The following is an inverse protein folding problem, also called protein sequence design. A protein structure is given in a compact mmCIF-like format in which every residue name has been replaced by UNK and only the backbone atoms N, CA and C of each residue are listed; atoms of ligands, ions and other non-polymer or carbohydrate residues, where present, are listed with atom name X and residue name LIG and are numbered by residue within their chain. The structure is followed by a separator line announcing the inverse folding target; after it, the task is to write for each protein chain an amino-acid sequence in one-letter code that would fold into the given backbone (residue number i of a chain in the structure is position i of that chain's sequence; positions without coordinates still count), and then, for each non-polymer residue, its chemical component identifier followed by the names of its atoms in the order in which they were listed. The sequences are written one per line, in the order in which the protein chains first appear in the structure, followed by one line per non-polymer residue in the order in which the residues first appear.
data_IF_096056355574
#
_entry.id   IF_096056355574
#
_cell.length_a   1.000
_cell.length_b   1.000
_cell.length_c   1.000
_cell.angle_alpha   90.00
_cell.angle_beta   90.00
_cell.angle_gamma   90.00
#
_symmetry.space_group_name_H-M   'P 1'
#
loop_
_entity.id
_entity.type
_entity.pdbx_description
1 polymer ?
#
# COMPACT_ATOMS: atom_id res chain seq x y z
N UNK A 1 3.97 3.54 -13.15
CA UNK A 1 3.69 2.68 -12.37
C UNK A 1 3.47 1.15 -13.28
N UNK A 2 4.48 0.02 -12.76
CA UNK A 2 4.24 -1.09 -13.60
C UNK A 2 3.78 -2.10 -12.37
N UNK A 3 3.84 -3.71 -13.29
CA UNK A 3 3.57 -4.85 -12.08
C UNK A 3 2.08 -4.94 -12.11
N UNK A 4 1.66 -4.80 -10.96
CA UNK A 4 0.09 -4.73 -10.51
C UNK A 4 -0.41 -3.70 -10.29
N UNK A 5 -0.85 -3.09 -11.32
CA UNK A 5 -1.90 -1.88 -11.81
C UNK A 5 -2.88 -2.30 -11.74
N UNK A 6 -3.88 -1.60 -10.29
CA UNK A 6 -5.04 -2.18 -9.98
C UNK A 6 -6.14 -1.54 -10.84
N UNK A 7 -6.13 -0.77 -11.81
CA UNK A 7 -6.87 0.35 -12.37
C UNK A 7 -7.27 -1.42 -13.95
N UNK A 8 -6.21 -1.96 -13.80
CA UNK A 8 -6.70 -3.23 -15.18
C UNK A 8 -6.95 -4.74 -14.20
N UNK A 9 -7.72 -4.37 -13.16
CA UNK A 9 -8.13 -5.49 -12.20
C UNK A 9 -8.86 -6.74 -12.86
N UNK A 10 -9.53 -6.01 -13.69
CA UNK A 10 -10.46 -6.93 -14.59
C UNK A 10 -9.96 -7.83 -15.65
N UNK A 11 -8.63 -7.18 -16.31
CA UNK A 11 -7.66 -7.78 -17.19
C UNK A 11 -6.90 -8.80 -16.81
N UNK A 12 -6.78 -8.42 -15.71
CA UNK A 12 -5.78 -9.76 -14.71
C UNK A 12 -6.34 -10.33 -13.48
N UNK A 13 -7.45 -10.78 -13.70
CA UNK A 13 -8.31 -11.25 -12.72
C UNK A 13 -8.19 -11.61 -11.59
N UNK A 14 -7.04 -11.40 -10.72
CA UNK A 14 -6.86 -11.01 -9.39
C UNK A 14 -5.90 -10.34 -8.97
N UNK A 15 -5.52 -9.92 -7.68
CA UNK A 15 -4.64 -9.06 -6.72
C UNK A 15 -2.93 -10.54 -6.90
N UNK A 16 -2.87 -11.11 -8.11
CA UNK A 16 -1.70 -11.82 -8.03
C UNK A 16 -0.29 -11.07 -8.00
N UNK A 17 0.83 -11.65 -7.09
CA UNK A 17 1.75 -11.89 -7.47
C UNK A 17 2.17 -10.85 -9.35
N UNK A 18 2.72 -10.28 -9.86
CA UNK A 18 3.46 -10.17 -11.26
C UNK A 18 4.38 -10.20 -11.39
N UNK A 19 4.71 -10.54 -13.29
CA UNK A 19 6.10 -11.00 -13.23
C UNK A 19 7.05 -12.08 -12.98
N UNK A 20 6.36 -13.41 -12.25
CA UNK A 20 6.88 -14.68 -11.58
C UNK A 20 7.44 -15.02 -13.30
N UNK A 21 6.93 -14.91 -14.19
CA UNK A 21 7.32 -16.01 -15.45
C UNK A 21 8.52 -15.14 -15.89
N UNK A 22 9.43 -15.70 -16.81
CA UNK A 22 10.47 -15.20 -17.05
C UNK A 22 10.57 -13.73 -18.31
N UNK A 23 9.68 -14.02 -19.53
CA UNK A 23 8.88 -13.54 -20.21
C UNK A 23 8.20 -12.09 -19.81
N UNK A 24 7.62 -11.97 -18.80
CA UNK A 24 7.02 -10.96 -17.90
C UNK A 24 7.66 -10.57 -17.40
N UNK A 25 8.85 -11.11 -16.65
CA UNK A 25 9.61 -10.09 -15.95
C UNK A 25 10.88 -9.47 -17.05
N UNK A 26 10.95 -9.89 -18.05
CA UNK A 26 11.74 -9.14 -19.11
C UNK A 26 11.24 -7.95 -19.76
N UNK A 27 9.79 -8.50 -20.05
CA UNK A 27 9.12 -6.98 -20.75
C UNK A 27 8.64 -6.09 -19.69
N UNK A 28 8.78 -5.98 -18.26
CA UNK A 28 8.55 -5.53 -16.89
C UNK A 28 9.58 -4.15 -17.10
N UNK A 29 10.75 -4.95 -17.27
CA UNK A 29 12.52 -4.10 -17.56
C UNK A 29 12.58 -2.89 -18.27
N UNK A 30 12.11 -3.91 -19.51
CA UNK A 30 11.55 -3.05 -20.89
C UNK A 30 11.17 -1.83 -20.98
N UNK A 31 9.95 -2.19 -20.16
CA UNK A 31 8.59 -1.05 -19.58
C UNK A 31 9.58 0.35 -18.72
N UNK A 32 9.85 -0.54 -18.00
CA UNK A 32 10.87 -0.08 -16.90
C UNK A 32 12.06 1.15 -17.71
N UNK A 33 12.66 0.83 -18.37
CA UNK A 33 13.71 1.26 -19.09
C UNK A 33 13.00 2.36 -20.08
N UNK A 34 12.07 2.24 -20.96
CA UNK A 34 11.26 2.78 -21.74
C UNK A 34 10.36 4.18 -20.91
N UNK A 35 9.99 3.94 -20.14
CA UNK A 35 9.52 5.08 -19.51
C UNK A 35 10.46 5.61 -19.02
N UNK A 36 11.71 5.32 -18.12
CA UNK A 36 12.90 6.78 -18.26
C UNK A 36 13.17 6.94 -19.00
N UNK A 37 13.29 6.60 -20.74
CA UNK A 37 13.67 7.03 -21.52
C UNK A 37 12.68 8.41 -22.32
N UNK A 38 11.24 8.20 -22.06
CA UNK A 38 10.38 8.97 -21.72
C UNK A 38 10.36 10.28 -21.27
N UNK A 39 10.88 9.99 -20.33
CA UNK A 39 11.42 10.98 -19.33
C UNK A 39 10.27 11.38 -18.15
N UNK A 40 10.33 9.82 -17.88
CA UNK A 40 9.62 9.21 -16.04
C UNK A 40 10.22 9.86 -15.16
N UNK A 41 10.56 10.58 -14.09
CA UNK A 41 11.42 10.96 -13.03
C UNK A 41 11.29 9.76 -12.07
N UNK A 42 10.44 8.91 -11.91
CA UNK A 42 10.62 7.39 -11.26
C UNK A 42 9.22 6.72 -11.39
N UNK A 43 9.65 5.78 -10.99
CA UNK A 43 8.92 4.50 -11.01
C UNK A 43 8.02 3.76 -10.02
N UNK A 44 6.82 3.56 -9.81
CA UNK A 44 6.59 2.62 -8.70
C UNK A 44 6.26 1.00 -9.42
N UNK A 45 6.83 0.75 -8.50
CA UNK A 45 6.82 -1.05 -8.57
C UNK A 45 6.00 -2.22 -7.67
N UNK A 46 4.32 -2.70 -7.97
CA UNK A 46 3.86 -2.93 -7.39
C UNK A 46 3.52 -4.40 -7.59
N UNK A 47 3.75 -5.11 -6.17
CA UNK A 47 3.29 -6.75 -5.89
C UNK A 47 4.02 -7.78 -7.17
N UNK A 48 5.42 -7.23 -7.31
CA UNK A 48 6.55 -8.26 -8.00
C UNK A 48 7.41 -8.60 -7.09
N UNK A 49 8.36 -10.15 -7.41
CA UNK A 49 9.13 -10.39 -6.72
C UNK A 49 10.54 -9.84 -6.46
N UNK A 50 11.11 -9.85 -4.90
CA UNK A 50 11.96 -8.81 -4.84
C UNK A 50 13.13 -8.75 -5.27
N UNK A 51 13.57 -9.85 -6.16
CA UNK A 51 14.85 -10.06 -7.15
C UNK A 51 14.64 -8.86 -8.17
N UNK A 52 13.26 -8.99 -8.76
CA UNK A 52 13.07 -8.28 -9.51
C UNK A 52 12.78 -6.94 -9.73
N UNK A 53 12.21 -6.34 -8.61
CA UNK A 53 12.74 -5.01 -7.98
C UNK A 53 14.25 -4.45 -7.73
N UNK A 54 14.84 -5.55 -7.44
CA UNK A 54 16.63 -5.38 -7.57
C UNK A 54 16.80 -5.03 -8.88
N UNK A 55 16.84 -6.22 -9.46
CA UNK A 55 17.58 -5.77 -11.18
C UNK A 55 16.88 -4.41 -11.54
N UNK A 56 15.47 -4.46 -11.29
CA UNK A 56 15.19 -2.97 -12.06
C UNK A 56 15.57 -1.77 -11.56
N UNK A 57 15.38 -1.61 -10.14
CA UNK A 57 16.10 -0.22 -8.88
C UNK A 57 17.74 -0.56 -9.49
N UNK A 58 18.51 -1.36 -10.01
CA UNK A 58 19.66 -1.32 -10.39
C UNK A 58 20.25 -1.27 -11.80
N UNK A 59 19.05 -1.10 -13.08
CA UNK A 59 19.35 -1.00 -14.09
C UNK A 59 18.66 0.35 -14.21
N UNK A 60 17.97 0.95 -13.48
CA UNK A 60 17.72 2.67 -13.61
C UNK A 60 18.23 3.24 -13.58
N UNK A 61 18.81 4.58 -13.43
CA UNK A 61 18.77 6.23 -12.75
C UNK A 61 17.97 6.84 -12.41
N UNK A 62 16.79 6.74 -12.60
CA UNK A 62 15.31 6.99 -12.00
C UNK A 62 15.20 6.55 -10.36
N UNK A 63 14.94 7.11 -9.69
CA UNK A 63 13.93 6.39 -8.14
C UNK A 63 12.71 5.75 -8.59
N UNK A 64 13.20 4.34 -8.22
CA UNK A 64 12.26 3.40 -7.89
C UNK A 64 11.23 3.43 -6.49
N UNK A 65 9.76 3.33 -6.54
CA UNK A 65 9.29 3.09 -5.36
C UNK A 65 8.25 1.82 -4.82
N UNK A 66 8.99 0.85 -3.87
CA UNK A 66 7.92 -0.34 -4.33
C UNK A 66 6.78 -0.38 -3.33
N UNK A 67 5.50 -1.11 -3.42
CA UNK A 67 4.61 -1.58 -2.66
C UNK A 67 4.38 -3.07 -2.67
N UNK A 68 4.99 -3.80 -1.80
CA UNK A 68 4.70 -5.23 -1.89
C UNK A 68 5.60 -5.85 -2.96
N UNK A 69 6.69 -4.84 -3.05
CA UNK A 69 7.85 -5.53 -4.30
C UNK A 69 8.88 -5.82 -3.34
N UNK A 70 9.17 -5.77 -2.37
CA UNK A 70 10.76 -5.98 -1.24
C UNK A 70 11.02 -4.72 -1.03
N UNK A 71 12.47 -4.47 -0.40
CA UNK A 71 13.00 -3.63 0.05
C UNK A 71 14.09 -3.41 -1.08
N UNK A 72 14.15 -3.53 -2.12
CA UNK A 72 15.76 -3.10 -2.76
C UNK A 72 15.42 -1.61 -3.60
N UNK A 73 14.14 -1.22 -3.48
CA UNK A 73 14.07 -0.05 -4.48
C UNK A 73 13.93 0.85 -3.41
N UNK A 74 14.26 2.11 -4.56
CA UNK A 74 14.56 3.30 -3.86
C UNK A 74 13.76 3.86 -2.12
N UNK A 75 12.91 3.80 -2.83
CA UNK A 75 11.89 4.13 -1.51
C UNK A 75 10.61 3.25 -1.64
N UNK A 76 9.47 3.28 -0.69
CA UNK A 76 8.66 2.63 -0.08
C UNK A 76 6.87 3.70 -0.70
N UNK A 77 6.09 2.92 -0.66
CA UNK A 77 4.94 3.35 -0.23
C UNK A 77 4.22 2.26 0.15
N UNK A 78 3.01 2.86 1.04
CA UNK A 78 2.07 2.00 1.62
C UNK A 78 0.23 3.32 1.53
N UNK A 79 -0.65 2.78 1.52
CA UNK A 79 -2.23 3.42 1.74
C UNK A 79 -2.05 3.70 2.90
N UNK A 80 -2.55 4.96 3.81
CA UNK A 80 -2.32 5.52 4.97
C UNK A 80 -3.27 4.75 6.13
N UNK A 81 -4.69 4.46 5.32
CA UNK A 81 -5.48 3.93 5.96
C UNK A 81 -5.64 2.04 6.43
N UNK A 82 -4.40 1.15 5.57
CA UNK A 82 -3.78 -0.11 5.81
C UNK A 82 -3.18 0.03 6.54
N UNK A 83 -2.08 1.50 6.73
CA UNK A 83 -0.65 1.43 7.30
C UNK A 83 -1.24 1.88 9.19
N UNK A 84 -2.18 2.46 9.51
CA UNK A 84 -2.85 3.03 10.41
C UNK A 84 -4.15 1.62 11.04
N UNK A 85 -4.28 0.81 10.00
CA UNK A 85 -5.40 -0.39 10.82
C UNK A 85 -7.04 -0.04 10.57
N UNK A 86 -7.11 0.99 9.86
CA UNK A 86 -8.20 1.73 9.74
C UNK A 86 -9.33 0.80 9.39
N UNK A 87 -9.20 -0.77 8.51
CA UNK A 87 -10.13 -1.88 8.33
C UNK A 87 -9.33 -2.93 8.64
N UNK A 88 -10.24 -3.44 9.09
CA UNK A 88 -9.99 -5.38 9.64
C UNK A 88 -9.68 -6.60 8.65
N UNK A 89 -10.59 -6.64 7.30
CA UNK A 89 -10.59 -7.28 6.40
C UNK A 89 -9.16 -7.22 5.48
N UNK A 90 -8.71 -5.67 5.07
CA UNK A 90 -7.38 -5.82 3.88
C UNK A 90 -6.27 -6.43 5.02
N UNK A 91 -5.65 -7.81 4.65
CA UNK A 91 -4.55 -8.07 5.22
C UNK A 91 -3.68 -8.84 4.65
N UNK A 92 -3.23 -7.73 3.65
CA UNK A 92 -2.02 -8.45 2.59
C UNK A 92 -0.95 -8.61 3.57
N UNK A 93 -0.09 -9.86 2.92
CA UNK A 93 1.19 -10.44 3.29
C UNK A 93 2.69 -9.41 3.70
N UNK A 94 2.52 -7.67 2.68
CA UNK A 94 3.24 -6.85 2.08
C UNK A 94 2.97 -6.14 3.31
N UNK A 95 1.78 -5.72 4.06
CA UNK A 95 1.46 -4.68 4.82
C UNK A 95 2.12 -5.17 6.26
N UNK A 96 2.47 -3.89 7.09
CA UNK A 96 2.85 -3.82 8.20
C UNK A 96 2.08 -2.63 8.65
N UNK A 97 0.96 -3.11 9.65
CA UNK A 97 0.27 -1.83 10.37
C UNK A 97 1.22 -0.98 11.79
N UNK A 98 1.26 -0.59 11.35
CA UNK A 98 2.07 0.45 12.72
C UNK A 98 0.71 1.32 13.72
N UNK A 99 -0.32 1.07 13.57
CA UNK A 99 -1.37 1.01 14.54
C UNK A 99 -2.97 0.11 14.45
N UNK A 100 -3.47 0.27 15.57
CA UNK A 100 -5.07 -0.61 14.94
C UNK A 100 -6.09 0.16 15.54
N UNK A 101 -6.66 1.33 14.61
CA UNK A 101 -7.23 2.78 14.84
C UNK A 101 -8.22 2.06 14.34
N UNK A 102 -8.54 1.20 13.85
CA UNK A 102 -10.00 0.12 13.92
C UNK A 102 -10.39 0.35 15.23
N UNK A 103 -10.03 -0.56 16.18
CA UNK A 103 -9.74 -1.00 17.63
C UNK A 103 -10.14 0.09 18.45
N UNK A 104 -9.25 0.93 17.60
CA UNK A 104 -9.02 2.43 18.89
C UNK A 104 -10.33 3.38 18.85
N UNK A 105 -10.71 3.49 17.69
CA UNK A 105 -12.16 4.04 17.39
C UNK A 105 -13.09 3.11 17.97
N UNK A 106 -13.18 1.94 17.72
CA UNK A 106 -14.32 1.07 17.88
C UNK A 106 -14.57 1.69 19.72
N UNK A 107 -13.23 1.30 20.04
CA UNK A 107 -13.50 1.82 21.88
C UNK A 107 -14.12 3.07 22.16
N UNK A 108 -12.94 3.93 21.61
CA UNK A 108 -13.61 5.36 21.79
C UNK A 108 -15.10 5.60 21.39
N UNK A 109 -16.05 5.46 20.52
CA UNK A 109 -17.30 5.34 19.77
C UNK A 109 -17.58 4.79 20.94
N UNK A 110 -17.40 3.05 21.55
CA UNK A 110 -18.33 2.29 22.63
C UNK A 110 -18.41 3.31 23.78
N UNK A 111 -17.40 3.81 24.06
CA UNK A 111 -17.36 4.63 25.12
C UNK A 111 -18.05 5.92 25.27
N UNK A 112 -18.22 6.11 24.23
CA UNK A 112 -19.03 7.50 24.22
C UNK A 112 -20.56 7.20 24.11
N UNK A 113 -21.12 6.24 22.94
CA UNK A 113 -22.26 5.89 23.30
C UNK A 113 -23.08 5.51 24.89
N UNK A 114 -21.54 4.71 25.51
CA UNK A 114 -22.00 4.58 27.10
C UNK A 114 -22.54 5.89 28.01
N UNK A 115 -21.25 6.59 27.77
CA UNK A 115 -21.67 8.24 28.71
C UNK A 115 -22.70 8.65 28.23
N UNK A 116 -23.23 8.87 26.64
CA UNK A 116 -24.19 9.59 26.91
C UNK A 116 -25.52 8.84 27.44
N UNK A 117 -25.61 7.47 27.03
CA UNK A 117 -26.67 6.79 27.76
C UNK A 117 -27.12 6.38 28.71
N UNK A 118 -25.74 6.74 30.03
CA UNK A 118 -25.66 6.58 31.64
C UNK A 118 -26.01 8.38 31.86
N UNK A 119 -26.31 9.46 30.81
CA UNK A 119 -25.79 11.12 31.13
C UNK A 119 -24.59 11.11 31.79
N UNK A 120 -23.44 10.44 31.45
CA UNK A 120 -22.07 11.23 31.98
C UNK A 120 -21.64 12.17 31.54
N UNK A 121 -22.42 11.82 29.73
CA UNK A 121 -21.65 13.11 28.87
C UNK A 121 -22.87 13.48 28.49
N UNK A 122 -23.36 15.05 28.42
CA UNK A 122 -22.24 16.15 28.91
C UNK A 122 -22.10 16.35 30.11
N UNK A 123 -21.25 16.48 31.12
CA UNK A 123 -21.41 16.93 32.34
C UNK A 123 -21.33 18.14 32.81
N UNK A 124 -21.65 18.62 33.85
CA UNK A 124 -21.45 20.07 34.65
C UNK A 124 -20.23 20.60 34.11
N UNK A 125 -19.05 20.36 33.89
CA UNK A 125 -18.22 21.27 33.41
C UNK A 125 -18.09 21.40 31.66
N UNK A 126 -19.30 20.44 31.08
CA UNK A 126 -19.30 19.79 29.42
C UNK A 126 -20.16 20.97 28.62
N UNK A 127 -20.79 22.01 29.80
CA UNK A 127 -21.90 22.55 29.26
C UNK A 127 -22.15 24.27 29.52
N UNK A 128 -22.66 25.16 29.10
CA UNK A 128 -22.67 26.40 29.62
C UNK A 128 -24.10 26.91 30.24
#
# INVERSE_FOLDING_TARGET
HLGLTPQAIYKFGTYTVRAKDKDEAEKLIEDAKLLERLGCFAIVLEKIPAELTKKVSEELSIPTISIGGGGHADGQVLVIHDLLGMTHEFNPRFLRRYMNLFEDMSEAISKYVADVKSRDFPSEEEQY
#
